data_IF_187443797281
#
_entry.id   IF_187443797281
#
_cell.length_a   1.000
_cell.length_b   1.000
_cell.length_c   1.000
_cell.angle_alpha   90.00
_cell.angle_beta   90.00
_cell.angle_gamma   90.00
#
_symmetry.space_group_name_H-M   'P 1'
#
loop_
_entity.id
_entity.type
_entity.pdbx_description
1 polymer ?
#
# COMPACT_ATOMS: atom_id res chain seq x y z
N UNK A 1 -8.71 26.34 -6.82
CA UNK A 1 -8.09 25.41 -6.17
C UNK A 1 -8.93 24.55 -5.46
N UNK A 2 -9.57 23.80 -5.22
CA UNK A 2 -10.37 23.13 -4.71
C UNK A 2 -9.89 22.31 -3.81
N UNK A 3 -10.42 22.42 -2.34
CA UNK A 3 -10.84 21.80 -1.04
C UNK A 3 -9.64 20.76 -0.79
N UNK A 4 -9.91 19.61 -2.19
CA UNK A 4 -9.11 18.39 -2.36
C UNK A 4 -7.74 18.73 -2.79
N UNK A 5 -7.11 19.59 -3.29
CA UNK A 5 -5.43 19.74 -3.08
C UNK A 5 -5.31 19.83 -1.42
N UNK A 6 -5.99 20.56 -0.57
CA UNK A 6 -5.58 20.69 1.06
C UNK A 6 -5.95 19.02 1.54
N UNK A 7 -6.33 17.99 0.88
CA UNK A 7 -6.07 17.00 1.93
C UNK A 7 -5.18 15.87 1.12
N UNK A 8 -5.04 16.24 -0.05
CA UNK A 8 -3.44 14.79 -0.79
C UNK A 8 -2.38 16.09 -0.35
N UNK A 9 -2.22 17.56 -0.49
CA UNK A 9 -0.79 17.97 -0.66
C UNK A 9 -0.56 18.51 1.06
N UNK A 10 -1.07 17.96 2.10
CA UNK A 10 -0.66 18.68 3.23
C UNK A 10 0.34 17.71 3.83
N UNK A 11 0.71 16.55 3.36
CA UNK A 11 1.47 15.78 3.47
C UNK A 11 3.39 16.00 3.78
N UNK A 12 3.71 17.73 3.90
CA UNK A 12 5.02 17.80 3.69
C UNK A 12 5.38 19.36 3.98
N UNK A 13 4.55 19.64 5.54
CA UNK A 13 5.11 20.76 6.28
C UNK A 13 4.22 20.78 7.94
N UNK A 14 5.18 21.08 8.86
CA UNK A 14 4.93 20.90 10.38
C UNK A 14 4.55 19.74 10.90
N UNK A 15 5.53 19.23 11.81
CA UNK A 15 5.28 18.78 13.43
C UNK A 15 4.83 19.19 13.60
N UNK A 16 3.72 19.42 13.83
CA UNK A 16 2.88 19.72 15.06
C UNK A 16 2.19 18.36 15.36
N UNK A 17 2.16 17.91 16.80
CA UNK A 17 1.10 16.85 17.05
C UNK A 17 0.04 16.81 16.01
N UNK A 18 -0.12 15.94 15.07
CA UNK A 18 -1.19 15.56 14.11
C UNK A 18 -1.60 14.10 15.82
N UNK A 19 -2.78 14.79 16.25
CA UNK A 19 -4.27 13.91 16.54
C UNK A 19 -4.01 12.62 15.91
N UNK A 20 -3.27 11.57 16.23
CA UNK A 20 -3.49 10.25 15.48
C UNK A 20 -5.19 10.00 15.40
N UNK A 21 -5.68 9.68 14.18
CA UNK A 21 -7.53 9.24 14.34
C UNK A 21 -6.77 7.78 14.90
N UNK A 22 -8.33 7.57 15.32
CA UNK A 22 -8.79 6.89 15.91
C UNK A 22 -9.71 5.37 15.19
N UNK A 23 -9.01 4.20 14.80
CA UNK A 23 -9.65 3.13 14.29
C UNK A 23 -10.40 2.06 14.62
N UNK A 24 -11.45 1.79 14.12
CA UNK A 24 -12.01 0.32 14.24
C UNK A 24 -11.61 -0.55 13.23
N UNK A 25 -11.00 -1.66 13.20
CA UNK A 25 -10.52 -2.65 12.50
C UNK A 25 -11.74 -3.57 12.50
N UNK A 26 -12.20 -4.27 11.20
CA UNK A 26 -13.04 -5.37 10.56
C UNK A 26 -12.17 -6.15 9.74
N UNK A 27 -12.60 -7.04 10.21
CA UNK A 27 -11.96 -8.39 9.54
C UNK A 27 -12.93 -9.77 8.98
N UNK A 28 -13.12 -10.50 7.93
CA UNK A 28 -14.45 -11.53 7.47
C UNK A 28 -13.23 -12.43 7.04
N UNK A 29 -13.73 -13.72 8.39
CA UNK A 29 -13.35 -15.08 7.89
C UNK A 29 -14.10 -15.96 7.14
N UNK A 30 -13.75 -16.38 6.12
CA UNK A 30 -14.22 -17.13 5.42
C UNK A 30 -13.42 -18.42 4.85
N UNK A 31 -14.43 -19.86 4.60
CA UNK A 31 -13.46 -20.63 4.23
C UNK A 31 -12.28 -20.77 3.16
N UNK A 32 -11.43 -21.52 3.75
CA UNK A 32 -10.28 -21.28 2.54
C UNK A 32 -9.24 -20.14 2.30
N UNK A 33 -8.98 -19.46 3.14
CA UNK A 33 -8.29 -18.30 3.79
C UNK A 33 -6.79 -19.20 3.70
N UNK A 34 -5.97 -18.24 2.85
CA UNK A 34 -4.39 -18.80 3.39
C UNK A 34 -4.13 -18.06 5.12
N UNK A 35 -4.55 -17.46 5.12
CA UNK A 35 -4.10 -16.57 6.73
C UNK A 35 -4.93 -16.46 7.61
N UNK A 36 -4.64 -17.25 8.80
CA UNK A 36 -5.47 -16.96 10.42
C UNK A 36 -6.35 -15.68 10.34
N UNK A 37 -7.36 -15.17 10.23
CA UNK A 37 -8.11 -13.78 10.52
C UNK A 37 -7.29 -13.02 11.45
N UNK A 38 -6.87 -13.54 12.57
CA UNK A 38 -5.99 -12.84 13.72
C UNK A 38 -4.53 -12.50 13.16
N UNK A 39 -3.80 -13.56 12.84
CA UNK A 39 -2.65 -12.42 11.98
C UNK A 39 -2.61 -11.67 11.33
N UNK A 40 -3.94 -11.37 10.48
CA UNK A 40 -4.01 -10.48 9.57
C UNK A 40 -4.49 -9.31 10.05
N UNK A 41 -5.37 -9.79 11.03
CA UNK A 41 -5.74 -8.16 12.09
C UNK A 41 -4.70 -7.96 12.26
N UNK A 42 -3.87 -8.54 13.11
CA UNK A 42 -2.57 -8.57 13.70
C UNK A 42 -1.76 -7.75 12.92
N UNK A 43 -1.69 -7.51 12.03
CA UNK A 43 -0.57 -6.92 10.62
C UNK A 43 -1.81 -5.74 10.25
N UNK A 44 -3.09 -5.74 9.84
CA UNK A 44 -3.54 -4.46 10.06
C UNK A 44 -3.56 -3.32 10.85
N UNK A 45 -3.59 -4.15 11.92
CA UNK A 45 -2.96 -2.84 13.28
C UNK A 45 -2.16 -2.31 13.07
N UNK A 46 -0.74 -3.18 12.55
CA UNK A 46 0.43 -2.92 12.48
C UNK A 46 0.65 -1.15 11.68
N UNK A 47 -0.19 -2.18 10.39
CA UNK A 47 0.16 -0.92 9.29
C UNK A 47 -1.24 0.33 9.38
N UNK A 48 -1.84 0.04 10.59
CA UNK A 48 -2.88 1.28 10.96
C UNK A 48 -1.75 2.66 11.87
N UNK A 49 -1.36 1.56 13.06
CA UNK A 49 0.16 2.73 13.50
C UNK A 49 1.17 3.00 12.74
N UNK A 50 1.52 2.39 11.62
CA UNK A 50 2.54 2.82 10.53
C UNK A 50 1.54 4.58 9.93
N UNK A 51 0.44 3.77 9.78
CA UNK A 51 -0.21 5.16 9.16
C UNK A 51 -0.55 6.41 10.02
N UNK A 52 -0.41 6.15 11.32
CA UNK A 52 -0.33 7.29 12.02
C UNK A 52 -1.85 7.32 13.15
N UNK A 53 -2.49 6.20 12.36
CA UNK A 53 -3.86 5.97 13.56
C UNK A 53 -3.63 5.02 14.51
N UNK A 54 -4.47 5.06 15.35
CA UNK A 54 -4.75 3.96 16.73
C UNK A 54 -5.54 2.94 16.43
N UNK A 55 -5.33 1.61 16.74
CA UNK A 55 -6.72 0.64 16.86
C UNK A 55 -7.50 0.81 17.89
N UNK A 56 -8.31 1.22 18.14
CA UNK A 56 -9.31 1.21 19.55
C UNK A 56 -10.45 0.34 19.68
N UNK A 57 -10.59 -0.23 18.58
CA UNK A 57 -11.69 -2.05 18.70
C UNK A 57 -11.21 -2.84 17.27
N UNK A 58 -11.71 -3.83 17.39
CA UNK A 58 -11.57 -5.34 16.53
C UNK A 58 -12.41 -6.05 16.48
N UNK A 59 -13.41 -5.88 15.22
CA UNK A 59 -14.62 -6.45 15.07
C UNK A 59 -14.67 -7.52 14.04
N UNK A 60 -15.31 -8.38 14.32
CA UNK A 60 -14.93 -9.58 12.94
C UNK A 60 -16.45 -10.39 12.88
N UNK A 61 -16.30 -10.98 11.67
CA UNK A 61 -17.63 -11.79 11.13
C UNK A 61 -17.15 -12.71 10.26
N UNK A 62 -17.43 -14.17 10.26
CA UNK A 62 -17.69 -15.22 9.94
C UNK A 62 -19.04 -15.03 8.73
N UNK A 63 -18.29 -15.73 7.76
CA UNK A 63 -19.25 -15.57 6.45
C UNK A 63 -19.09 -16.76 5.34
N UNK A 64 -19.46 -17.38 4.39
CA UNK A 64 -19.32 -18.47 3.68
C UNK A 64 -18.60 -17.05 2.30
N UNK A 65 -19.64 -16.26 2.18
CA UNK A 65 -18.94 -15.23 0.95
C UNK A 65 -19.35 -13.57 1.41
N UNK A 66 -18.70 -12.68 1.18
CA UNK A 66 -18.91 -11.09 1.56
C UNK A 66 -20.18 -10.89 0.77
N UNK A 67 -21.24 -9.93 1.74
CA UNK A 67 -22.02 -9.13 1.34
C UNK A 67 -21.39 -8.49 0.21
N UNK A 68 -22.28 -8.66 -0.69
CA UNK A 68 -22.46 -7.77 -2.13
C UNK A 68 -23.02 -6.40 -2.08
N UNK A 69 -23.44 -6.11 -1.26
CA UNK A 69 -23.67 -4.39 -0.77
C UNK A 69 -22.73 -3.79 0.06
N UNK A 70 -22.59 -4.73 1.15
CA UNK A 70 -21.74 -4.31 2.49
C UNK A 70 -20.38 -4.73 3.05
N UNK A 71 -19.98 -5.88 2.05
CA UNK A 71 -18.82 -6.57 2.34
C UNK A 71 -19.60 -7.59 3.80
N UNK A 72 -20.43 -6.79 4.81
CA UNK A 72 -20.51 -7.53 6.29
C UNK A 72 -22.19 -7.21 6.14
N UNK A 73 -22.38 -8.43 6.95
CA UNK A 73 -23.81 -8.07 7.23
C UNK A 73 -24.70 -6.75 8.23
N UNK A 74 -25.82 -6.79 7.53
CA UNK A 74 -26.11 -5.37 8.33
C UNK A 74 -26.45 -5.16 9.28
N UNK A 75 -26.68 -6.40 10.13
CA UNK A 75 -26.16 -6.39 11.57
C UNK A 75 -24.98 -6.24 12.32
N UNK A 76 -23.86 -6.41 11.28
CA UNK A 76 -22.43 -6.00 11.57
C UNK A 76 -22.21 -4.58 11.40
N UNK A 77 -22.83 -4.23 10.28
CA UNK A 77 -22.75 -2.57 10.10
C UNK A 77 -23.29 -2.00 10.93
N UNK A 78 -24.43 -2.27 11.85
CA UNK A 78 -25.31 -1.42 12.70
C UNK A 78 -23.87 -1.95 14.24
N UNK A 79 -23.57 -3.20 14.31
CA UNK A 79 -22.34 -3.30 15.44
C UNK A 79 -21.12 -1.90 15.29
N UNK A 80 -20.56 -2.22 14.02
CA UNK A 80 -19.22 -1.22 13.31
C UNK A 80 -19.76 0.09 14.37
N UNK A 81 -20.89 0.70 13.76
CA UNK A 81 -20.94 1.86 13.68
C UNK A 81 -20.86 2.25 15.84
N UNK A 82 -21.87 1.57 16.19
CA UNK A 82 -21.94 1.79 17.47
C UNK A 82 -20.60 1.77 18.32
N UNK A 83 -19.73 0.36 17.91
CA UNK A 83 -18.52 0.21 18.48
C UNK A 83 -17.44 1.84 18.28
N UNK A 84 -18.09 2.17 16.72
CA UNK A 84 -17.04 3.70 16.33
C UNK A 84 -17.79 4.70 17.55
N UNK A 85 -18.71 5.00 17.61
CA UNK A 85 -19.54 5.71 18.66
C UNK A 85 -18.62 5.88 20.17
N UNK A 86 -19.30 4.37 20.51
CA UNK A 86 -18.23 4.02 21.96
C UNK A 86 -16.99 4.37 22.49
N UNK A 87 -16.44 4.06 21.21
CA UNK A 87 -14.59 4.82 21.14
C UNK A 87 -14.03 5.90 20.59
N UNK A 88 -15.11 6.48 20.44
CA UNK A 88 -14.86 7.78 19.66
C UNK A 88 -13.72 7.88 18.40
N UNK A 89 -14.58 6.73 17.39
CA UNK A 89 -13.69 6.43 16.16
C UNK A 89 -13.77 7.26 15.66
N UNK A 90 -12.89 7.61 14.74
CA UNK A 90 -12.94 8.56 13.35
C UNK A 90 -12.48 7.89 11.99
N UNK A 91 -12.28 6.74 12.25
CA UNK A 91 -11.99 5.69 11.07
C UNK A 91 -12.32 4.48 11.01
N UNK A 92 -12.86 3.80 10.03
CA UNK A 92 -13.35 2.11 10.02
C UNK A 92 -12.15 1.46 8.75
N UNK A 93 -11.32 0.65 9.32
CA UNK A 93 -10.67 -0.23 8.18
C UNK A 93 -10.74 -1.75 8.23
N UNK A 94 -11.32 -1.61 6.56
CA UNK A 94 -11.30 -3.54 6.62
C UNK A 94 -10.22 -4.12 6.04
N UNK A 95 -9.93 -5.32 6.30
CA UNK A 95 -8.95 -6.25 6.48
C UNK A 95 -9.11 -6.27 4.81
N UNK A 96 -9.86 -6.47 4.34
CA UNK A 96 -9.94 -6.78 3.05
C UNK A 96 -10.14 -5.71 1.72
N UNK A 97 -10.05 -5.99 0.31
CA UNK A 97 -10.59 -4.95 -0.81
C UNK A 97 -11.44 -4.56 -0.65
N UNK A 98 -12.03 -3.56 -0.53
CA UNK A 98 -13.67 -3.22 -0.91
C UNK A 98 -14.22 -2.38 -2.20
N UNK A 99 -14.49 -3.25 -3.08
CA UNK A 99 -15.59 -2.56 -4.17
C UNK A 99 -15.97 -0.71 -3.84
N UNK A 100 -15.83 -0.11 -4.73
CA UNK A 100 -16.16 1.66 -4.91
C UNK A 100 -17.74 0.98 -4.01
N UNK A 101 -18.82 0.38 -4.39
CA UNK A 101 -20.32 -0.11 -4.22
C UNK A 101 -20.34 -0.31 -2.87
N UNK A 102 -19.29 -1.63 -2.72
CA UNK A 102 -19.45 -1.42 -0.82
C UNK A 102 -18.77 -0.50 -0.31
N UNK A 103 -17.68 0.11 -0.39
CA UNK A 103 -17.26 1.65 0.10
C UNK A 103 -18.63 2.34 0.61
N UNK A 104 -19.29 2.96 -0.22
CA UNK A 104 -20.02 4.29 -1.18
C UNK A 104 -21.37 3.52 -0.01
N UNK A 105 -21.56 2.06 0.04
CA UNK A 105 -22.60 1.87 0.97
C UNK A 105 -22.76 1.58 2.62
N UNK A 106 -20.92 1.30 2.68
CA UNK A 106 -20.87 1.47 3.87
C UNK A 106 -20.74 2.89 4.53
N UNK A 107 -20.36 3.97 4.06
CA UNK A 107 -20.53 4.93 3.70
C UNK A 107 -21.65 6.02 4.23
N UNK A 108 -22.76 5.14 3.75
CA UNK A 108 -24.39 6.16 3.91
C UNK A 108 -24.88 5.48 5.12
N UNK A 109 -24.42 4.00 5.30
CA UNK A 109 -25.12 3.01 6.42
C UNK A 109 -24.42 3.84 7.78
N UNK A 110 -23.19 3.96 7.98
CA UNK A 110 -22.29 4.24 9.12
C UNK A 110 -22.77 6.33 9.44
N UNK A 111 -22.35 6.21 10.39
CA UNK A 111 -22.05 8.00 10.39
C UNK A 111 -21.55 9.06 9.81
N UNK A 112 -22.58 9.97 9.15
CA UNK A 112 -21.42 10.87 8.15
C UNK A 112 -19.89 11.17 8.29
N UNK A 113 -19.57 11.32 9.90
CA UNK A 113 -18.39 11.79 9.90
C UNK A 113 -17.10 10.63 9.94
N UNK A 114 -17.57 9.70 10.23
CA UNK A 114 -17.03 8.38 9.86
C UNK A 114 -16.38 7.80 8.31
N UNK A 115 -15.04 7.99 8.35
CA UNK A 115 -14.06 7.67 7.12
C UNK A 115 -13.93 6.07 7.29
N UNK A 116 -14.32 5.43 5.47
CA UNK A 116 -14.54 4.06 5.81
C UNK A 116 -13.51 3.78 4.84
N UNK A 117 -12.03 3.03 4.46
CA UNK A 117 -11.27 2.44 4.29
C UNK A 117 -10.88 1.39 4.04
N UNK A 118 -10.13 0.88 2.90
CA UNK A 118 -9.95 -0.91 2.95
C UNK A 118 -8.16 -1.12 3.10
N UNK A 119 -7.78 -2.17 3.26
CA UNK A 119 -6.49 -2.68 3.53
C UNK A 119 -5.67 -1.92 1.85
N UNK A 120 -5.93 -1.82 0.76
CA UNK A 120 -5.17 -1.22 -0.12
C UNK A 120 -5.19 0.15 -0.33
N UNK A 121 -6.60 1.28 0.29
CA UNK A 121 -6.23 2.41 0.39
C UNK A 121 -5.34 2.65 1.70
N UNK A 122 -4.73 1.90 2.88
CA UNK A 122 -4.19 2.06 3.88
C UNK A 122 -2.52 2.20 3.42
N UNK A 123 -2.64 1.27 2.41
CA UNK A 123 -0.92 1.00 2.12
C UNK A 123 -0.68 1.89 1.32
N UNK A 124 -1.79 2.09 0.64
CA UNK A 124 -1.31 3.81 -0.75
C UNK A 124 -1.36 4.81 0.63
N UNK A 125 -1.64 5.15 1.61
CA UNK A 125 -1.24 6.19 1.96
C UNK A 125 0.09 5.91 3.16
N UNK A 126 0.74 4.70 3.75
CA UNK A 126 1.76 4.60 4.35
C UNK A 126 2.77 5.05 3.14
N UNK A 127 2.50 4.14 1.81
CA UNK A 127 3.81 4.64 0.69
C UNK A 127 3.43 5.92 0.10
N UNK A 128 2.66 6.71 0.50
CA UNK A 128 2.53 8.22 0.44
C UNK A 128 4.03 8.72 1.11
N UNK A 129 3.56 8.10 2.45
CA UNK A 129 4.37 8.98 3.46
C UNK A 129 5.94 8.81 3.47
N UNK A 130 5.88 7.29 2.87
CA UNK A 130 7.53 6.79 2.81
C UNK A 130 8.48 7.14 1.20
N UNK A 131 7.57 7.40 0.58
CA UNK A 131 7.61 7.79 -0.70
C UNK A 131 8.77 8.94 -1.41
N UNK A 132 10.18 8.98 -1.17
CA UNK A 132 11.25 9.92 -1.31
C UNK A 132 12.02 10.18 -2.36
N UNK A 133 11.91 9.22 -3.64
CA UNK A 133 12.08 9.79 -4.83
C UNK A 133 11.24 10.16 -5.88
N UNK A 134 11.41 11.00 -6.55
CA UNK A 134 10.70 11.49 -7.63
C UNK A 134 9.81 10.35 -8.38
N UNK A 135 10.29 9.05 -8.39
CA UNK A 135 9.87 7.70 -9.60
C UNK A 135 8.90 6.87 -8.51
N UNK A 136 9.68 6.96 -7.04
CA UNK A 136 8.23 6.50 -5.99
C UNK A 136 7.40 7.28 -5.55
N UNK A 137 7.37 8.46 -5.64
CA UNK A 137 6.02 9.62 -5.57
C UNK A 137 5.21 9.64 -7.02
N UNK A 138 5.25 9.69 -8.08
CA UNK A 138 4.94 9.28 -9.29
C UNK A 138 3.92 7.71 -9.14
N UNK A 139 4.55 6.71 -8.77
CA UNK A 139 4.20 5.66 -8.93
C UNK A 139 2.98 5.10 -7.97
N UNK A 140 3.54 5.80 -6.12
CA UNK A 140 2.02 6.21 -5.74
C UNK A 140 1.26 6.94 -5.77
N UNK A 141 1.64 7.83 -6.63
CA UNK A 141 0.33 9.02 -7.41
C UNK A 141 -0.43 8.46 -8.34
N UNK A 142 0.23 7.55 -9.02
CA UNK A 142 -0.23 6.58 -9.84
C UNK A 142 -1.56 5.37 -9.77
N UNK A 143 -0.83 5.10 -8.53
CA UNK A 143 -2.11 3.86 -7.74
C UNK A 143 -2.96 4.32 -7.31
N UNK A 144 -3.05 5.48 -6.44
CA UNK A 144 -3.91 6.33 -6.00
C UNK A 144 -4.96 6.64 -6.57
N UNK A 145 -4.56 7.22 -7.93
CA UNK A 145 -5.31 7.71 -8.89
C UNK A 145 -6.22 6.70 -9.52
N UNK A 146 -5.36 5.42 -9.88
CA UNK A 146 -6.07 4.35 -10.31
C UNK A 146 -7.49 3.83 -9.56
N UNK A 147 -6.74 3.76 -7.88
CA UNK A 147 -7.73 3.60 -6.89
C UNK A 147 -8.94 4.58 -6.88
N UNK A 148 -8.54 5.69 -6.77
CA UNK A 148 -9.14 6.61 -6.90
C UNK A 148 -10.87 6.72 -8.06
N UNK A 149 -10.36 6.34 -8.73
CA UNK A 149 -10.90 6.28 -10.28
C UNK A 149 -12.59 6.08 -10.17
N UNK A 150 -12.27 4.88 -10.09
CA UNK A 150 -13.65 4.26 -10.22
C UNK A 150 -14.77 4.52 -8.47
N UNK A 151 -14.02 5.07 -7.67
CA UNK A 151 -14.40 5.28 -6.46
C UNK A 151 -15.51 7.04 -6.54
N UNK A 152 -14.78 7.78 -7.42
CA UNK A 152 -15.24 9.37 -7.21
C UNK A 152 -17.04 9.15 -7.83
N UNK A 153 -17.72 8.20 -8.41
CA UNK A 153 -19.01 8.24 -7.87
C UNK A 153 -20.03 8.06 -6.76
N UNK A 154 -18.59 7.39 -5.56
CA UNK A 154 -19.50 7.31 -4.63
C UNK A 154 -19.41 8.94 -3.69
N UNK A 155 -18.24 9.43 -4.41
CA UNK A 155 -17.52 10.32 -3.31
C UNK A 155 -19.13 11.68 -3.48
N UNK A 156 -19.21 11.64 -4.89
CA UNK A 156 -20.33 13.12 -5.33
C UNK A 156 -21.78 12.86 -4.67
N UNK A 157 -21.93 11.74 -4.23
CA UNK A 157 -23.34 11.36 -3.91
C UNK A 157 -23.31 12.25 -2.26
N UNK A 158 -22.52 11.93 -1.65
CA UNK A 158 -22.00 12.87 -0.44
C UNK A 158 -22.22 14.27 -0.61
N UNK A 159 -21.30 14.61 -1.14
CA UNK A 159 -20.97 16.60 -1.50
C UNK A 159 -22.56 16.99 -2.50
N UNK A 160 -23.02 16.19 -2.95
CA UNK A 160 -24.61 16.94 -3.48
C UNK A 160 -25.22 16.85 -2.38
N UNK A 161 -25.45 16.18 -1.60
CA UNK A 161 -26.40 15.96 -0.41
C UNK A 161 -26.41 16.42 0.17
N UNK A 162 -25.01 17.56 0.80
CA UNK A 162 -24.99 18.70 1.23
C UNK A 162 -24.37 20.06 1.05
N UNK A 163 -25.16 19.93 -0.25
CA UNK A 163 -25.40 21.18 -1.08
C UNK A 163 -26.82 21.53 -1.06
N UNK A 164 -27.56 20.38 -0.67
CA UNK A 164 -29.13 20.79 -0.79
C UNK A 164 -29.87 22.01 -0.03
N UNK A 165 -28.94 23.68 -0.21
CA UNK A 165 -30.11 24.12 0.46
C UNK A 165 -30.68 25.13 -1.49
N UNK A 166 -31.61 24.63 -1.52
CA UNK A 166 -32.21 25.15 -3.00
C UNK A 166 -32.48 24.54 -4.04
N UNK A 167 -33.88 24.75 -4.35
CA UNK A 167 -34.70 24.66 -5.82
C UNK A 167 -34.49 23.54 -6.31
N UNK A 168 -35.69 22.66 -6.42
CA UNK A 168 -35.81 21.55 -7.26
C UNK A 168 -35.52 21.93 -8.51
N UNK A 169 -34.80 20.96 -9.70
CA UNK A 169 -34.90 20.72 -11.08
C UNK A 169 -33.75 21.25 -11.82
N UNK A 170 -32.95 22.29 -11.40
CA UNK A 170 -31.64 22.82 -12.39
C UNK A 170 -29.80 22.29 -11.73
N UNK A 171 -30.21 20.87 -10.99
CA UNK A 171 -29.09 20.65 -9.96
C UNK A 171 -28.68 19.22 -10.85
N UNK A 172 -29.57 18.71 -11.45
CA UNK A 172 -29.55 17.54 -11.99
C UNK A 172 -28.09 17.14 -12.76
N UNK A 173 -28.45 18.23 -13.84
CA UNK A 173 -27.30 18.15 -15.17
C UNK A 173 -25.94 18.75 -14.85
N UNK A 174 -25.88 19.58 -13.67
CA UNK A 174 -24.45 19.90 -13.21
C UNK A 174 -23.97 19.25 -12.55
N UNK A 175 -24.16 18.15 -11.65
CA UNK A 175 -23.50 17.32 -10.58
C UNK A 175 -22.74 16.50 -11.83
N UNK A 176 -23.65 15.79 -12.47
CA UNK A 176 -22.81 14.95 -13.58
C UNK A 176 -22.08 15.40 -14.50
N UNK A 177 -22.16 16.69 -14.71
CA UNK A 177 -21.23 17.28 -15.62
C UNK A 177 -19.57 17.14 -14.82
N UNK A 178 -20.20 17.67 -13.37
CA UNK A 178 -18.85 17.98 -12.56
C UNK A 178 -18.06 16.39 -12.17
N UNK A 179 -19.28 15.54 -12.02
CA UNK A 179 -18.30 14.39 -11.89
C UNK A 179 -17.50 13.62 -13.29
N UNK A 180 -17.80 14.31 -14.24
CA UNK A 180 -17.79 13.46 -16.04
C UNK A 180 -16.20 14.49 -16.30
N UNK A 181 -15.88 15.92 -15.68
CA UNK A 181 -15.10 16.33 -15.53
C UNK A 181 -13.90 16.16 -14.61
N UNK A 182 -14.50 15.69 -13.43
CA UNK A 182 -13.29 15.35 -12.20
C UNK A 182 -12.61 13.91 -12.95
N UNK A 183 -13.67 12.83 -13.22
CA UNK A 183 -12.90 11.61 -14.07
C UNK A 183 -12.30 11.75 -15.18
N UNK A 184 -12.35 12.77 -15.43
CA UNK A 184 -11.36 13.31 -16.63
C UNK A 184 -10.38 14.01 -16.31
N UNK A 185 -10.20 14.81 -15.34
CA UNK A 185 -9.11 15.27 -14.84
C UNK A 185 -8.33 14.33 -14.31
N UNK A 186 -8.31 13.24 -13.71
CA UNK A 186 -8.01 11.67 -13.31
C UNK A 186 -7.02 11.18 -13.99
N UNK A 187 -8.25 10.87 -15.23
CA UNK A 187 -7.33 10.19 -16.56
C UNK A 187 -6.87 11.15 -17.02
N UNK A 188 -6.92 12.16 -16.99
CA UNK A 188 -5.48 12.77 -17.63
C UNK A 188 -4.41 12.49 -17.26
N UNK A 189 -4.35 13.01 -15.26
CA UNK A 189 -3.51 12.94 -14.77
C UNK A 189 -2.76 11.58 -14.80
N UNK A 190 -3.32 10.25 -14.85
CA UNK A 190 -3.06 9.02 -15.18
C UNK A 190 -2.44 8.79 -16.16
N UNK A 191 -2.60 9.23 -17.38
CA UNK A 191 -1.85 9.32 -18.60
C UNK A 191 -0.81 10.27 -18.54
N UNK A 192 -0.53 11.45 -17.96
CA UNK A 192 0.32 12.01 -17.66
C UNK A 192 1.26 11.89 -16.96
N UNK A 193 1.30 10.87 -15.80
CA UNK A 193 1.83 9.77 -14.96
C UNK A 193 2.43 8.87 -15.74
N UNK A 194 1.90 8.14 -16.62
CA UNK A 194 2.11 7.02 -16.74
C UNK A 194 3.66 7.38 -17.87
N UNK A 195 2.96 8.52 -18.60
CA UNK A 195 4.39 9.17 -19.75
C UNK A 195 5.54 9.85 -19.06
N UNK A 196 5.33 10.10 -18.06
CA UNK A 196 6.46 10.21 -17.06
C UNK A 196 7.43 9.51 -16.45
N UNK A 197 7.10 8.59 -15.75
CA UNK A 197 7.44 6.92 -14.95
C UNK A 197 8.14 6.20 -16.92
N UNK A 198 7.59 6.15 -18.13
CA UNK A 198 8.24 5.80 -19.43
C UNK A 198 9.23 6.66 -19.52
N UNK A 199 9.26 7.64 -19.53
CA UNK A 199 10.76 8.40 -19.63
C UNK A 199 11.65 8.38 -18.49
N UNK A 200 11.00 7.97 -17.54
CA UNK A 200 12.24 7.33 -16.06
C UNK A 200 12.87 6.10 -16.45
N UNK A 201 11.84 5.01 -16.76
CA UNK A 201 12.23 3.50 -17.34
C UNK A 201 13.24 3.78 -18.44
N UNK A 202 13.34 4.76 -19.66
CA UNK A 202 13.91 5.12 -20.62
C UNK A 202 15.63 5.01 -20.08
N UNK A 203 15.44 6.39 -19.53
CA UNK A 203 16.93 6.92 -18.54
C UNK A 203 17.67 5.88 -17.53
N UNK A 204 16.64 4.99 -17.06
CA UNK A 204 17.05 4.42 -16.24
C UNK A 204 17.41 2.81 -16.94
N UNK A 205 16.93 2.77 -18.13
CA UNK A 205 17.45 1.42 -18.94
C UNK A 205 19.18 1.94 -19.55
N UNK A 206 18.98 2.79 -19.63
CA UNK A 206 20.30 3.43 -20.10
C UNK A 206 21.44 3.01 -19.38
N UNK A 207 21.49 3.59 -18.59
CA UNK A 207 22.06 3.82 -16.93
C UNK A 207 22.58 2.20 -16.51
N UNK A 208 21.33 0.90 -17.03
CA UNK A 208 21.93 -0.47 -16.67
C UNK A 208 22.23 -0.73 -17.57
N UNK A 209 22.71 -0.66 -18.71
CA UNK A 209 23.39 -0.68 -19.76
C UNK A 209 24.39 -0.49 -19.81
N UNK A 210 25.10 0.36 -18.98
CA UNK A 210 26.07 1.04 -18.57
C UNK A 210 27.21 -0.01 -17.62
N UNK A 211 25.70 -0.32 -16.44
CA UNK A 211 26.33 -1.14 -15.13
C UNK A 211 26.88 -2.85 -15.87
N UNK A 212 25.32 -3.02 -16.93
CA UNK A 212 25.90 -4.61 -17.32
C UNK A 212 27.65 -4.82 -17.80
N UNK A 213 28.06 -3.97 -18.54
CA UNK A 213 29.15 -3.50 -18.99
C UNK A 213 30.04 -3.71 -18.14
N UNK A 214 29.92 -3.15 -16.77
CA UNK A 214 30.67 -3.49 -15.46
C UNK A 214 31.27 -5.04 -15.17
N UNK A 215 30.24 -5.71 -15.43
CA UNK A 215 30.65 -7.31 -14.95
C UNK A 215 30.15 -7.46 -13.98
N UNK A 216 29.84 -6.46 -13.15
CA UNK A 216 29.22 -6.66 -11.64
C UNK A 216 28.34 -7.60 -10.95
N UNK A 217 28.67 -8.61 -10.38
CA UNK A 217 27.60 -9.58 -9.90
C UNK A 217 26.79 -8.69 -8.44
N UNK A 218 25.17 -8.78 -9.26
CA UNK A 218 23.76 -8.06 -8.86
C UNK A 218 23.29 -9.07 -7.69
N UNK A 219 23.19 -8.40 -6.40
CA UNK A 219 22.06 -9.10 -5.84
C UNK A 219 21.07 -8.38 -5.03
N UNK A 220 19.83 -8.63 -5.10
CA UNK A 220 19.02 -8.18 -4.60
C UNK A 220 18.54 -8.67 -3.31
N UNK A 221 17.96 -7.66 -2.20
CA UNK A 221 17.69 -8.41 -0.97
C UNK A 221 16.02 -8.45 -0.86
N UNK A 222 15.15 -9.46 -1.30
CA UNK A 222 14.15 -9.53 -1.41
C UNK A 222 13.49 -10.22 0.25
N UNK A 223 12.09 -9.96 0.35
CA UNK A 223 11.61 -10.73 1.82
C UNK A 223 9.98 -9.84 2.79
N UNK A 224 9.70 -10.48 3.29
CA UNK A 224 8.54 -9.61 3.87
C UNK A 224 8.74 -8.49 4.55
N UNK A 225 7.91 -7.90 4.86
CA UNK A 225 8.47 -6.47 5.53
C UNK A 225 8.38 -6.30 6.78
N UNK A 226 9.30 -6.07 7.16
CA UNK A 226 10.24 -5.84 8.29
C UNK A 226 10.91 -7.05 8.91
N UNK A 227 11.26 -8.12 7.90
CA UNK A 227 12.05 -9.10 8.22
C UNK A 227 13.42 -9.04 8.21
N UNK A 228 13.87 -7.39 8.17
CA UNK A 228 15.29 -6.59 8.76
C UNK A 228 16.31 -6.55 7.43
N UNK A 229 15.56 -6.44 6.22
CA UNK A 229 16.37 -6.16 4.52
C UNK A 229 17.51 -4.82 4.68
N UNK A 230 16.55 -4.19 5.20
CA UNK A 230 16.98 -2.51 5.50
C UNK A 230 18.47 -3.01 6.36
N UNK A 231 18.38 -3.65 7.85
CA UNK A 231 19.00 -3.62 8.46
C UNK A 231 20.38 -4.29 8.32
N UNK A 232 20.11 -5.77 7.55
CA UNK A 232 21.05 -6.67 6.47
C UNK A 232 22.00 -5.58 6.08
N UNK A 233 21.25 -4.90 4.73
CA UNK A 233 22.18 -4.11 3.79
C UNK A 233 23.15 -2.81 4.91
N UNK A 234 22.37 -2.72 6.00
CA UNK A 234 23.33 -1.87 6.74
C UNK A 234 24.53 -2.36 7.30
N UNK A 235 23.93 -3.34 7.96
CA UNK A 235 25.29 -4.46 8.86
C UNK A 235 26.24 -4.76 7.62
N UNK A 236 26.18 -4.96 6.30
CA UNK A 236 26.96 -5.20 5.86
C UNK A 236 27.69 -4.77 4.83
N UNK A 237 27.12 -3.14 4.85
CA UNK A 237 27.89 -1.87 3.59
C UNK A 237 28.59 -1.09 4.59
N UNK A 238 27.87 -0.91 6.21
CA UNK A 238 28.32 0.09 6.80
C UNK A 238 27.48 1.56 6.55
N UNK A 239 26.06 1.47 5.90
CA UNK A 239 25.45 2.37 5.19
C UNK A 239 24.32 3.21 6.18
N UNK A 240 24.11 3.90 6.41
CA UNK A 240 23.27 4.73 7.46
C UNK A 240 21.67 4.68 6.84
N UNK A 241 21.38 3.24 5.44
CA UNK A 241 19.90 3.61 5.32
C UNK A 241 19.01 3.67 6.23
N UNK A 242 17.88 4.51 6.34
CA UNK A 242 16.91 4.45 7.32
C UNK A 242 16.16 3.24 7.68
N UNK A 243 16.22 2.29 8.72
CA UNK A 243 15.57 0.91 9.26
C UNK A 243 14.92 1.51 10.23
N UNK A 244 13.84 1.62 10.34
CA UNK A 244 12.61 1.65 11.26
C UNK A 244 12.15 0.33 11.67
N UNK A 245 11.74 0.12 12.91
CA UNK A 245 10.36 -1.12 13.23
C UNK A 245 9.15 -0.63 12.91
N UNK A 246 8.92 -0.07 11.77
CA UNK A 246 7.75 0.04 11.00
C UNK A 246 7.39 -0.92 9.48
N UNK A 247 6.42 -1.16 9.08
CA UNK A 247 6.04 -1.57 7.57
C UNK A 247 6.47 -0.76 6.97
N UNK A 248 6.59 -1.28 5.96
CA UNK A 248 7.22 -0.47 4.49
C UNK A 248 8.39 0.63 4.94
N UNK A 249 9.18 0.32 5.58
CA UNK A 249 10.23 1.57 6.18
C UNK A 249 10.90 2.08 4.74
N UNK A 250 10.73 1.28 3.86
CA UNK A 250 11.80 1.27 2.56
C UNK A 250 10.93 0.94 1.07
N UNK A 251 10.37 1.83 0.50
CA UNK A 251 9.69 2.06 -0.60
C UNK A 251 10.66 2.21 -1.82
N UNK A 252 11.75 3.09 -1.85
CA UNK A 252 12.65 3.13 -2.78
C UNK A 252 13.49 2.39 -2.61
N UNK A 253 14.30 1.85 -4.03
CA UNK A 253 15.41 0.63 -3.86
C UNK A 253 16.31 1.69 -3.57
N UNK A 254 17.48 1.02 -2.68
CA UNK A 254 18.73 1.50 -1.95
C UNK A 254 19.58 0.27 -2.70
N UNK A 255 20.75 0.87 -3.72
CA UNK A 255 21.84 -0.05 -4.12
C UNK A 255 22.88 0.71 -3.29
N UNK A 256 24.11 -0.75 -3.17
CA UNK A 256 25.12 -0.24 -2.34
C UNK A 256 26.50 -1.45 -2.80
N UNK A 257 27.84 -0.55 -2.98
CA UNK A 257 28.75 -1.97 -2.89
C UNK A 257 29.23 -2.22 -2.06
N UNK A 258 29.49 -3.67 -2.21
CA UNK A 258 30.35 -4.34 -0.59
C UNK A 258 31.13 -5.19 -1.75
N UNK A 259 32.17 -4.71 -0.89
CA UNK A 259 33.42 -6.02 -1.06
C UNK A 259 33.48 -7.45 -0.34
N UNK A 260 33.37 -8.46 -1.02
CA UNK A 260 33.42 -9.68 -0.69
C UNK A 260 35.18 -10.19 -0.18
N UNK A 261 34.98 -10.76 1.44
CA UNK A 261 36.11 -11.24 1.98
C UNK A 261 37.13 -11.73 0.89
N UNK A 262 37.27 -12.28 -0.36
CA UNK A 262 38.22 -12.27 -1.48
C UNK A 262 38.44 -11.16 -2.27
N UNK A 263 38.31 -9.74 -2.10
CA UNK A 263 38.55 -8.83 -2.56
C UNK A 263 38.04 -8.39 -3.95
N UNK A 264 36.46 -9.15 -4.23
CA UNK A 264 35.59 -9.02 -5.40
C UNK A 264 34.25 -8.45 -4.78
N UNK A 265 34.20 -6.93 -5.57
CA UNK A 265 33.05 -6.32 -5.26
C UNK A 265 31.65 -6.52 -6.14
N UNK A 266 30.61 -6.57 -5.66
CA UNK A 266 29.25 -6.68 -5.78
C UNK A 266 28.83 -5.41 -5.25
N UNK A 267 27.65 -5.73 -5.92
CA UNK A 267 26.28 -4.68 -5.39
C UNK A 267 25.27 -5.16 -4.68
N UNK A 268 24.52 -4.67 -3.59
CA UNK A 268 23.25 -5.10 -2.69
C UNK A 268 22.62 -4.40 -2.55
N UNK A 269 21.00 -4.45 -3.15
CA UNK A 269 19.58 -3.67 -3.38
C UNK A 269 19.22 -3.91 -2.61
N UNK A 270 18.76 -3.33 -1.50
CA UNK A 270 17.53 -3.23 -1.02
C UNK A 270 15.66 -3.18 -1.45
N UNK A 271 15.33 -3.75 -1.55
CA UNK A 271 13.63 -3.82 -2.12
C UNK A 271 12.61 -3.67 -1.11
N UNK A 272 11.31 -2.72 -1.60
CA UNK A 272 10.07 -2.74 -0.94
C UNK A 272 9.69 -4.03 -0.46
N UNK A 273 9.42 -4.09 0.95
CA UNK A 273 9.12 -5.34 1.31
C UNK A 273 7.91 -5.62 1.03
N UNK A 274 7.32 -7.38 0.69
CA UNK A 274 6.54 -7.72 0.81
C UNK A 274 5.28 -8.16 1.61
N UNK A 275 4.04 -8.31 1.84
CA UNK A 275 2.61 -8.07 3.10
C UNK A 275 1.93 -9.10 2.53
N UNK A 276 1.27 -9.35 3.31
CA UNK A 276 -0.15 -10.18 2.95
C UNK A 276 -1.19 -9.52 2.37
N UNK A 277 -1.84 -10.10 1.06
CA UNK A 277 -2.79 -9.74 0.44
C UNK A 277 -2.65 -8.04 -0.73
N UNK A 278 -1.44 -8.25 -1.04
CA UNK A 278 -0.69 -7.68 -1.45
C UNK A 278 -1.62 -6.97 -3.00
N UNK A 279 -2.09 -5.70 -2.90
CA UNK A 279 -3.00 -5.78 -4.21
C UNK A 279 -2.14 -5.54 -5.81
N UNK A 280 -3.09 -6.81 -6.62
CA UNK A 280 -2.19 -6.38 -7.88
C UNK A 280 -1.80 -4.70 -8.70
N UNK A 281 -2.53 -4.15 -8.64
CA UNK A 281 -2.78 -2.50 -8.78
C UNK A 281 -1.34 -2.11 -8.56
N UNK A 282 -1.15 -2.74 -6.83
CA UNK A 282 0.03 -2.02 -6.19
C UNK A 282 1.25 -2.67 -6.85
N UNK A 283 1.38 -4.53 -7.06
CA UNK A 283 2.94 -4.68 -7.76
C UNK A 283 3.14 -4.09 -9.11
N UNK A 284 1.82 -3.61 -9.75
CA UNK A 284 1.67 -3.25 -11.38
C UNK A 284 2.49 -2.08 -11.18
N UNK A 285 2.07 -1.00 -10.31
CA UNK A 285 2.36 0.68 -9.70
C UNK A 285 4.38 0.24 -9.74
N UNK A 286 4.29 -0.60 -8.96
CA UNK A 286 5.83 -0.33 -8.32
C UNK A 286 6.52 -1.41 -9.05
N UNK A 287 6.22 -2.01 -10.32
CA UNK A 287 7.09 -2.69 -11.34
C UNK A 287 8.63 -2.23 -11.51
N UNK A 288 8.85 -1.08 -11.54
CA UNK A 288 9.71 -0.64 -12.09
C UNK A 288 10.76 -1.15 -10.86
N UNK A 289 10.49 -0.85 -9.21
CA UNK A 289 10.98 -0.87 -8.44
C UNK A 289 11.35 -2.46 -8.03
N UNK A 290 10.70 -3.26 -8.63
CA UNK A 290 10.72 -4.88 -8.55
C UNK A 290 11.57 -5.22 -9.53
N UNK A 291 11.14 -4.60 -10.76
CA UNK A 291 12.21 -4.60 -11.46
C UNK A 291 14.03 -4.72 -11.21
N UNK A 292 14.25 -4.05 -10.51
CA UNK A 292 15.81 -4.32 -9.82
C UNK A 292 15.96 -5.72 -9.05
N UNK A 293 15.13 -6.81 -9.16
CA UNK A 293 14.63 -7.85 -8.70
C UNK A 293 15.02 -8.80 -9.69
N UNK A 294 14.26 -8.48 -10.67
CA UNK A 294 14.40 -9.28 -11.82
C UNK A 294 15.86 -9.27 -13.00
N UNK A 295 16.51 -7.97 -12.16
CA UNK A 295 17.96 -7.59 -12.76
C UNK A 295 18.85 -7.90 -12.53
N UNK A 296 18.69 -8.71 -11.18
CA UNK A 296 19.82 -9.37 -10.32
C UNK A 296 20.56 -10.64 -10.71
N UNK A 297 21.43 -11.01 -10.47
CA UNK A 297 22.14 -12.52 -10.46
C UNK A 297 21.63 -13.34 -9.46
N UNK A 298 21.55 -12.65 -7.95
CA UNK A 298 21.07 -13.56 -6.94
C UNK A 298 20.31 -13.02 -6.35
N UNK A 299 18.93 -12.98 -5.79
CA UNK A 299 17.95 -13.02 -4.68
C UNK A 299 18.36 -13.57 -3.15
N UNK A 300 18.79 -12.42 -2.22
CA UNK A 300 18.52 -12.70 -0.50
C UNK A 300 17.18 -12.90 -0.34
N UNK A 301 16.64 -14.05 -0.10
CA UNK A 301 15.31 -13.58 0.62
C UNK A 301 15.64 -14.11 1.90
N UNK A 302 15.54 -12.93 2.57
CA UNK A 302 15.46 -12.84 4.50
C UNK A 302 13.55 -12.61 5.09
N UNK A 303 14.05 -13.71 6.09
CA UNK A 303 13.38 -14.29 6.29
C UNK A 303 13.23 -14.00 8.28
N UNK A 304 12.08 -13.24 8.79
CA UNK A 304 11.62 -13.22 10.03
C UNK A 304 11.38 -14.43 11.01
N UNK A 305 12.46 -15.54 11.08
CA UNK A 305 11.93 -16.69 12.29
C UNK A 305 11.51 -16.81 12.85
N UNK A 306 11.60 -15.05 14.35
CA UNK A 306 10.28 -14.93 14.92
C UNK A 306 9.23 -14.80 14.96
N UNK A 307 8.55 -14.72 13.82
CA UNK A 307 7.55 -14.40 13.34
C UNK A 307 6.69 -16.13 13.52
N UNK A 308 5.57 -16.62 13.79
CA UNK A 308 4.94 -17.80 14.03
C UNK A 308 4.54 -18.66 12.28
N UNK A 309 4.36 -17.29 11.74
CA UNK A 309 3.72 -17.39 10.13
C UNK A 309 5.09 -17.22 9.30
N UNK A 310 6.25 -17.29 9.67
CA UNK A 310 7.68 -17.29 8.78
C UNK A 310 7.48 -18.25 7.37
N UNK A 311 6.43 -19.34 7.56
CA UNK A 311 6.39 -20.09 6.32
C UNK A 311 5.72 -19.98 5.53
N UNK A 312 4.21 -19.43 5.65
CA UNK A 312 3.37 -18.38 4.55
C UNK A 312 4.43 -17.26 4.58
N UNK A 313 4.73 -16.68 5.27
CA UNK A 313 5.53 -15.07 4.85
C UNK A 313 6.68 -15.69 3.48
N UNK A 314 7.47 -16.73 3.73
CA UNK A 314 7.86 -17.32 2.16
C UNK A 314 7.36 -17.46 1.37
N UNK A 315 6.52 -17.89 1.64
CA UNK A 315 5.08 -18.64 0.27
C UNK A 315 4.79 -17.16 -0.20
N UNK A 316 3.88 -15.79 0.37
CA UNK A 316 3.88 -15.16 0.08
C UNK A 316 4.85 -14.41 -0.94
N UNK A 317 5.81 -14.33 -0.29
CA UNK A 317 7.27 -13.20 -1.14
C UNK A 317 7.62 -14.46 -2.41
N UNK A 318 7.58 -15.80 -2.32
CA UNK A 318 7.44 -16.41 -3.63
C UNK A 318 6.61 -16.27 -4.83
N UNK A 319 4.87 -16.19 -4.22
CA UNK A 319 3.97 -15.88 -5.18
C UNK A 319 4.57 -14.55 -5.91
N UNK A 320 5.14 -13.28 -5.01
CA UNK A 320 5.43 -12.20 -6.06
C UNK A 320 6.23 -12.26 -6.49
N UNK A 321 7.57 -12.82 -5.93
CA UNK A 321 8.97 -13.06 -7.12
C UNK A 321 8.24 -13.73 -8.37
N UNK A 322 7.32 -14.66 -8.73
CA UNK A 322 6.64 -15.40 -9.77
C UNK A 322 6.08 -14.74 -10.32
N UNK A 323 5.10 -13.91 -9.93
CA UNK A 323 4.39 -13.07 -11.03
C UNK A 323 4.92 -11.78 -11.48
N UNK A 324 6.01 -11.44 -10.43
CA UNK A 324 7.24 -10.26 -11.31
C UNK A 324 8.20 -10.87 -12.59
N UNK A 325 8.16 -12.32 -12.63
CA UNK A 325 8.53 -13.21 -13.55
C UNK A 325 9.91 -13.60 -13.24
N UNK A 326 10.34 -13.49 -11.79
CA UNK A 326 11.94 -13.78 -11.26
C UNK A 326 11.91 -15.50 -10.70
N UNK A 327 11.43 -15.95 -11.14
CA UNK A 327 11.45 -17.72 -11.01
C UNK A 327 12.43 -18.81 -11.71
N UNK A 328 13.55 -17.65 -12.26
CA UNK A 328 14.57 -18.19 -12.87
C UNK A 328 15.90 -17.98 -12.03
N UNK A 329 15.64 -17.00 -11.07
CA UNK A 329 16.76 -16.42 -10.39
C UNK A 329 17.02 -17.26 -9.09
N UNK A 330 18.27 -17.34 -9.26
CA UNK A 330 19.12 -18.12 -7.71
C UNK A 330 18.42 -17.19 -6.67
N UNK A 331 17.82 -18.23 -5.65
CA UNK A 331 17.31 -17.61 -4.59
C UNK A 331 18.06 -18.58 -3.18
N UNK A 332 18.81 -17.76 -1.92
CA UNK A 332 19.22 -17.97 -0.71
C UNK A 332 18.31 -17.37 0.12
N UNK A 333 17.83 -18.52 0.98
CA UNK A 333 17.73 -18.10 2.50
C UNK A 333 17.98 -17.35 3.23
N UNK A 334 17.95 -16.37 3.82
CA UNK A 334 18.53 -15.94 4.58
C UNK A 334 17.42 -16.10 6.26
N UNK A 335 17.56 -16.53 7.02
CA UNK A 335 17.01 -16.49 8.54
C UNK A 335 17.86 -15.53 9.31
N UNK A 336 17.03 -14.59 9.30
CA UNK A 336 17.03 -13.67 10.73
C UNK A 336 16.11 -13.32 11.40
N UNK A 337 16.51 -12.60 12.62
CA UNK A 337 16.34 -12.40 14.32
C UNK A 337 15.81 -14.12 14.95
N UNK A 338 16.86 -14.90 14.39
CA UNK A 338 16.99 -15.87 15.30
C UNK A 338 17.19 -15.93 16.48
#
# INVERSE_FOLDING_TARGET
MSEYESVLVKGARCVAEQKREKAVLVGVERPGQQWPLSSSLAELARLADTAGADTVAVTTQKLDAPNPRTFVGSGKVEEIASLCRANGADLIIFDDELTPSQQSNLEKSVDRDLKVIDRTALILDIFALHATSKEGRLQVRLAQNQYLLPRLRGMWAHLASNRMGGGVGSRFGEGESQLEVDRRLVRKRITSIKRELEHLAAVRAVQRESRYESGMFKVSLAGYTNAGKSSLLNRLTNADVLAYDKLFATLDSTTRKYELPEGREITLTDTVGFIQKLPTTLVEAFKSTLDEITGSDLILHVVDTSSEEFEGQISAVEEVLDQIGAQSLSRLLVFNKC
#
